data_IF_194485214292
#
_entry.id   IF_194485214292
#
_cell.length_a   1.000
_cell.length_b   1.000
_cell.length_c   1.000
_cell.angle_alpha   90.00
_cell.angle_beta   90.00
_cell.angle_gamma   90.00
#
_symmetry.space_group_name_H-M   'P 1'
#
loop_
_entity.id
_entity.type
_entity.pdbx_description
1 polymer ?
#
# COMPACT_ATOMS: atom_id res chain seq x y z
N UNK A 1 7.98 1.22 -8.46
CA UNK A 1 7.77 -0.48 -8.85
C UNK A 1 9.26 -1.38 -8.76
N UNK A 2 10.25 -0.81 -9.09
CA UNK A 2 11.31 -2.03 -9.19
C UNK A 2 11.69 -2.87 -8.06
N UNK A 3 10.88 -2.80 -7.12
CA UNK A 3 11.36 -3.53 -5.45
C UNK A 3 10.20 -4.68 -5.87
N UNK A 4 9.16 -3.97 -6.71
CA UNK A 4 8.01 -5.59 -6.74
C UNK A 4 8.39 -6.24 -7.67
N UNK A 5 9.37 -6.09 -9.19
CA UNK A 5 9.63 -6.52 -9.98
C UNK A 5 10.92 -7.81 -9.15
N UNK A 6 11.72 -6.93 -8.45
CA UNK A 6 12.57 -7.99 -7.82
C UNK A 6 11.83 -8.79 -6.88
N UNK A 7 11.33 -8.66 -6.34
CA UNK A 7 10.42 -9.90 -4.98
C UNK A 7 9.23 -11.04 -6.24
N UNK A 8 8.85 -10.57 -7.43
CA UNK A 8 7.97 -11.13 -8.44
C UNK A 8 9.20 -12.49 -9.03
N UNK A 9 10.62 -11.82 -9.43
CA UNK A 9 11.35 -12.42 -9.69
C UNK A 9 12.17 -13.00 -8.84
N UNK A 10 12.50 -13.39 -8.09
CA UNK A 10 12.90 -14.08 -6.48
C UNK A 10 11.68 -14.72 -6.44
N UNK A 11 10.71 -14.83 -6.64
CA UNK A 11 9.39 -15.93 -6.44
C UNK A 11 8.31 -15.59 -5.99
N UNK A 12 8.58 -14.44 -4.75
CA UNK A 12 7.66 -13.92 -4.13
C UNK A 12 6.08 -13.31 -4.56
N UNK A 13 5.36 -13.50 -3.79
CA UNK A 13 4.23 -12.34 -4.02
C UNK A 13 4.32 -11.60 -3.73
N UNK A 14 3.91 -10.33 -4.57
CA UNK A 14 4.21 -8.83 -4.42
C UNK A 14 3.25 -8.01 -5.10
N UNK A 15 2.92 -6.91 -4.48
CA UNK A 15 2.45 -5.51 -5.18
C UNK A 15 2.69 -4.60 -4.83
N UNK A 16 2.46 -3.81 -5.62
CA UNK A 16 2.49 -2.00 -5.16
C UNK A 16 1.29 -1.53 -4.44
N UNK A 17 1.24 -1.03 -3.57
CA UNK A 17 0.48 -0.09 -3.21
C UNK A 17 0.52 1.29 -3.27
N UNK A 18 -0.49 2.29 -4.08
CA UNK A 18 -0.65 3.59 -3.86
C UNK A 18 -1.49 3.79 -2.73
N UNK A 19 -1.12 4.25 -1.95
CA UNK A 19 -1.76 5.34 -0.59
C UNK A 19 -1.93 6.17 -1.26
N UNK A 20 -3.35 6.64 -0.77
CA UNK A 20 -3.87 8.43 -1.22
C UNK A 20 -4.94 9.13 0.39
N UNK A 21 -4.30 10.38 -0.41
CA UNK A 21 -5.20 11.66 1.13
C UNK A 21 -6.66 11.52 0.94
N UNK A 22 -7.20 12.01 1.96
CA UNK A 22 -8.55 12.19 2.19
C UNK A 22 -9.30 13.39 0.75
N UNK A 23 -8.29 14.39 0.91
CA UNK A 23 -8.47 15.42 -0.27
C UNK A 23 -8.08 15.16 -1.51
N UNK A 24 -8.86 15.15 -2.53
CA UNK A 24 -8.76 14.88 -3.91
C UNK A 24 -8.35 15.97 -4.79
N UNK A 25 -7.79 16.94 -4.09
CA UNK A 25 -7.43 17.92 -4.67
C UNK A 25 -5.82 18.02 -4.20
N UNK A 26 -5.54 17.29 -3.37
CA UNK A 26 -4.05 16.93 -3.10
C UNK A 26 -3.55 15.78 -3.75
N UNK A 27 -2.50 16.31 -4.35
CA UNK A 27 -1.73 15.82 -5.84
C UNK A 27 -0.77 14.79 -5.38
N UNK A 28 -0.11 15.18 -3.92
CA UNK A 28 0.70 14.51 -3.09
C UNK A 28 0.23 13.01 -2.77
N UNK A 29 0.54 11.90 -3.38
CA UNK A 29 0.41 10.58 -3.13
C UNK A 29 1.30 9.60 -2.40
N UNK A 30 1.38 8.87 -1.96
CA UNK A 30 3.10 7.67 -1.77
C UNK A 30 2.67 6.18 -2.07
N UNK A 31 3.20 5.89 -2.99
CA UNK A 31 3.64 4.80 -3.72
C UNK A 31 4.39 3.81 -2.96
N UNK A 32 3.91 2.58 -1.52
CA UNK A 32 4.96 1.30 -0.88
C UNK A 32 4.83 0.54 -2.11
N UNK A 33 5.93 -0.75 -1.75
CA UNK A 33 5.36 -2.64 -1.90
C UNK A 33 4.89 -3.15 -0.91
N UNK A 34 4.30 -3.74 -1.25
CA UNK A 34 4.03 -4.99 0.15
C UNK A 34 4.26 -6.76 -0.63
N UNK A 35 5.02 -6.84 0.17
CA UNK A 35 5.37 -8.34 0.02
C UNK A 35 4.31 -9.15 0.85
N UNK A 36 4.30 -11.17 0.52
CA UNK A 36 3.45 -11.57 1.09
C UNK A 36 4.13 -12.60 1.82
N UNK A 37 4.32 -12.38 3.13
CA UNK A 37 5.14 -13.37 3.90
C UNK A 37 4.30 -14.44 4.23
N UNK A 38 4.50 -15.94 3.81
CA UNK A 38 4.15 -17.01 3.97
C UNK A 38 4.26 -17.25 5.58
N UNK A 39 5.29 -17.51 5.95
CA UNK A 39 5.41 -17.57 6.90
C UNK A 39 4.98 -16.85 8.34
N UNK A 40 4.52 -15.87 7.88
CA UNK A 40 3.38 -15.20 8.82
C UNK A 40 2.20 -15.05 8.27
N UNK A 41 2.05 -15.64 6.85
CA UNK A 41 0.49 -15.09 6.42
C UNK A 41 0.00 -14.05 6.28
N UNK A 42 0.72 -12.67 6.04
CA UNK A 42 0.15 -11.43 5.63
C UNK A 42 1.42 -10.90 5.00
N UNK A 43 0.32 -9.43 4.30
CA UNK A 43 1.08 -8.75 3.76
C UNK A 43 2.51 -7.95 4.18
N UNK A 44 3.32 -7.35 4.11
CA UNK A 44 4.26 -6.73 4.66
C UNK A 44 4.74 -5.58 4.18
N UNK A 45 4.53 -4.27 4.88
CA UNK A 45 5.13 -3.02 4.43
C UNK A 45 6.79 -2.95 4.62
N UNK A 46 7.02 -2.44 2.80
CA UNK A 46 8.01 -2.43 2.36
C UNK A 46 8.48 -0.78 1.58
N UNK A 47 8.89 0.03 2.23
CA UNK A 47 9.07 1.26 1.03
C UNK A 47 10.84 1.46 1.04
N UNK A 48 10.78 1.52 -0.44
CA UNK A 48 12.47 1.87 -1.19
C UNK A 48 12.36 2.99 -0.62
N UNK A 49 11.75 3.54 -1.07
CA UNK A 49 11.91 5.52 -1.38
C UNK A 49 12.80 5.71 0.01
N UNK A 50 12.59 5.29 1.08
CA UNK A 50 12.98 5.52 2.32
C UNK A 50 13.88 4.70 3.23
N UNK A 51 13.88 3.91 2.47
CA UNK A 51 14.74 2.47 2.97
C UNK A 51 14.10 2.09 4.52
N UNK A 52 12.39 2.06 4.24
CA UNK A 52 11.89 2.21 5.87
C UNK A 52 11.24 0.68 5.75
N UNK A 53 10.80 0.22 6.44
CA UNK A 53 9.79 -1.15 6.84
C UNK A 53 9.00 -0.59 8.97
N UNK A 54 7.92 -1.12 9.07
CA UNK A 54 7.42 -0.86 9.75
C UNK A 54 7.54 -1.95 10.77
N UNK A 55 7.41 -1.55 12.18
CA UNK A 55 7.52 -3.01 13.06
C UNK A 55 6.41 -2.62 14.17
N UNK A 56 6.08 -3.29 15.54
CA UNK A 56 5.74 -3.17 16.99
C UNK A 56 6.34 -2.98 17.88
N UNK A 57 6.42 -2.75 18.88
CA UNK A 57 7.29 -2.86 20.48
C UNK A 57 7.85 -3.82 20.12
N UNK A 58 7.47 -4.72 19.66
CA UNK A 58 8.22 -6.09 19.85
C UNK A 58 8.84 -6.46 18.79
N UNK A 59 9.35 -5.91 18.18
CA UNK A 59 9.93 -6.21 16.15
C UNK A 59 9.57 -6.99 15.29
N UNK A 60 8.18 -6.96 15.45
CA UNK A 60 7.15 -8.05 14.58
C UNK A 60 6.99 -6.76 13.52
N UNK A 61 7.22 -7.36 12.42
CA UNK A 61 7.21 -6.63 10.39
C UNK A 61 5.32 -6.28 10.53
N UNK A 62 5.16 -5.30 10.02
CA UNK A 62 3.87 -4.87 10.02
C UNK A 62 3.02 -5.10 8.43
N UNK A 63 1.89 -5.33 8.44
CA UNK A 63 1.46 -5.11 7.42
C UNK A 63 0.65 -3.74 7.50
N UNK A 64 0.44 -3.18 6.14
CA UNK A 64 -0.39 -1.68 5.94
C UNK A 64 -1.72 -1.92 6.42
N UNK A 65 -2.13 -2.88 6.64
CA UNK A 65 -3.52 -2.91 7.48
C UNK A 65 -3.31 -2.85 8.77
N UNK A 66 -2.10 -3.32 9.44
CA UNK A 66 -2.09 -3.16 11.13
C UNK A 66 -1.62 -1.57 11.07
N UNK A 67 -0.62 -1.41 10.21
CA UNK A 67 0.25 0.22 10.34
C UNK A 67 -1.17 1.47 10.62
N UNK A 68 -2.17 0.93 9.86
CA UNK A 68 -3.08 2.11 9.68
C UNK A 68 -4.18 1.93 11.21
N UNK A 69 -4.48 0.63 11.35
CA UNK A 69 -4.88 0.34 12.66
C UNK A 69 -4.26 0.97 14.13
N UNK A 70 -2.77 0.76 13.86
CA UNK A 70 -1.95 1.15 15.00
C UNK A 70 -2.28 3.26 15.10
N UNK A 71 -2.08 3.38 13.65
CA UNK A 71 -2.44 5.37 13.45
C UNK A 71 -3.50 5.66 14.02
N UNK A 72 -4.82 4.96 13.49
CA UNK A 72 -5.84 5.26 14.35
C UNK A 72 -6.71 5.42 15.95
N UNK A 73 -5.62 3.95 16.41
CA UNK A 73 -5.92 3.90 17.78
C UNK A 73 -4.69 4.54 18.59
N UNK A 74 -3.83 5.16 18.26
CA UNK A 74 -2.60 5.57 18.99
C UNK A 74 -1.87 4.75 18.96
N UNK A 75 -1.34 3.66 18.39
CA UNK A 75 -0.25 2.17 19.18
C UNK A 75 0.44 2.57 19.35
N UNK A 76 1.83 2.27 19.42
CA UNK A 76 2.76 2.26 19.36
C UNK A 76 4.04 1.92 17.87
N UNK A 77 4.56 2.63 16.76
CA UNK A 77 5.20 2.18 15.58
C UNK A 77 6.84 2.59 15.42
N UNK A 78 7.10 1.70 14.98
CA UNK A 78 8.72 1.93 15.02
C UNK A 78 8.84 1.56 13.73
N UNK A 79 10.26 2.62 13.41
CA UNK A 79 10.77 2.37 12.03
C UNK A 79 12.25 1.25 12.36
N UNK A 80 12.38 0.82 11.16
CA UNK A 80 13.94 0.14 10.95
C UNK A 80 14.71 1.14 11.37
N UNK A 81 16.53 0.77 11.74
CA UNK A 81 17.57 1.72 12.15
C UNK A 81 17.97 2.08 10.97
N UNK A 82 17.76 1.87 9.99
CA UNK A 82 18.35 2.13 8.61
C UNK A 82 17.69 3.36 8.08
N UNK A 83 15.93 3.47 8.40
CA UNK A 83 15.44 4.19 8.18
C UNK A 83 16.33 5.85 8.04
N UNK A 84 15.85 6.48 6.20
CA UNK A 84 16.12 7.69 6.15
C UNK A 84 15.46 8.97 6.60
N UNK A 85 14.38 8.33 8.01
CA UNK A 85 13.66 9.33 7.99
C UNK A 85 13.29 9.14 9.41
N UNK A 86 12.50 10.30 10.12
CA UNK A 86 12.15 10.33 10.87
C UNK A 86 10.37 9.78 11.40
N UNK A 87 10.54 8.76 12.59
CA UNK A 87 8.87 8.35 12.67
C UNK A 87 7.92 9.73 12.80
N UNK A 88 7.95 10.72 13.43
CA UNK A 88 7.44 12.01 13.42
C UNK A 88 7.08 12.43 12.12
N UNK A 89 8.04 11.97 11.35
CA UNK A 89 7.88 12.99 10.00
C UNK A 89 6.74 11.85 8.84
N UNK A 90 7.55 10.46 8.41
CA UNK A 90 7.23 9.66 8.07
C UNK A 90 5.65 8.89 8.63
N UNK A 91 5.56 8.20 9.76
CA UNK A 91 4.29 8.16 10.17
C UNK A 91 3.19 8.68 10.71
N UNK A 92 3.66 9.87 11.85
CA UNK A 92 2.98 10.72 12.36
C UNK A 92 2.03 11.94 11.12
N UNK A 93 3.07 12.08 10.33
CA UNK A 93 2.50 13.30 9.60
C UNK A 93 2.45 12.62 8.11
N UNK A 94 3.15 12.30 7.27
CA UNK A 94 3.09 11.80 5.76
C UNK A 94 2.10 11.17 5.38
N UNK A 95 2.61 9.96 6.25
CA UNK A 95 1.71 8.39 5.88
C UNK A 95 0.29 8.28 6.39
N UNK A 96 0.60 9.54 8.14
CA UNK A 96 -0.91 9.21 8.45
C UNK A 96 -2.12 10.44 7.38
N UNK A 97 -1.70 11.26 6.48
CA UNK A 97 -1.95 11.66 5.64
C UNK A 97 -2.65 11.06 4.19
N UNK A 98 -1.58 10.27 4.05
CA UNK A 98 -1.62 9.73 2.69
C UNK A 98 -2.49 8.08 2.92
N UNK A 99 -2.07 7.59 3.84
CA UNK A 99 -2.93 6.16 4.40
C UNK A 99 -4.70 6.35 4.56
N UNK A 100 -5.52 7.42 3.82
CA UNK A 100 -6.86 7.55 3.93
C UNK A 100 -7.26 6.75 3.29
N UNK A 101 -7.11 6.56 1.62
CA UNK A 101 -7.95 5.19 1.13
C UNK A 101 -6.67 4.64 0.57
N UNK A 102 -6.57 3.51 -0.24
CA UNK A 102 -5.19 2.45 -0.96
C UNK A 102 -5.79 2.21 -2.20
N UNK A 103 -4.99 1.95 -2.97
CA UNK A 103 -5.15 1.33 -4.39
C UNK A 103 -3.78 0.21 -4.74
N UNK A 104 -4.51 -0.91 -5.47
CA UNK A 104 -3.98 -1.95 -6.18
C UNK A 104 -4.43 -2.41 -7.37
N UNK A 105 -3.47 -3.01 -8.09
CA UNK A 105 -4.05 -3.81 -9.49
C UNK A 105 -4.20 -4.87 -8.85
N UNK A 106 -5.33 -5.44 -9.58
CA UNK A 106 -5.91 -7.00 -9.39
C UNK A 106 -4.60 -7.89 -10.01
N UNK A 107 -3.83 -7.80 -10.29
CA UNK A 107 -2.44 -8.82 -10.97
C UNK A 107 -1.52 -7.57 -10.89
N UNK A 108 -0.39 -8.74 -9.66
CA UNK A 108 0.73 -7.80 -10.31
C UNK A 108 1.70 -8.54 -10.88
N UNK A 109 2.24 -8.02 -12.05
CA UNK A 109 3.13 -8.79 -12.98
C UNK A 109 4.37 -8.39 -13.40
N UNK A 110 4.96 -8.62 -14.14
CA UNK A 110 6.16 -7.75 -14.36
C UNK A 110 5.86 -7.01 -15.96
N UNK A 111 5.92 -5.75 -15.38
CA UNK A 111 5.93 -4.78 -16.44
C UNK A 111 4.42 -4.29 -16.58
N UNK A 112 3.49 -4.07 -15.30
CA UNK A 112 2.05 -4.22 -14.78
C UNK A 112 1.81 -3.01 -15.71
N UNK A 113 2.47 -1.52 -14.89
CA UNK A 113 2.00 -0.21 -15.63
C UNK A 113 2.93 0.27 -17.00
N UNK A 114 3.64 -0.81 -17.51
CA UNK A 114 4.68 -0.14 -18.99
C UNK A 114 3.68 0.44 -19.81
N UNK A 115 4.34 1.87 -20.41
CA UNK A 115 3.72 2.16 -21.35
C UNK A 115 4.53 1.87 -22.69
N UNK A 116 5.38 1.05 -23.18
CA UNK A 116 5.66 0.42 -24.08
C UNK A 116 5.27 -1.24 -24.95
N UNK A 117 3.94 -1.22 -23.66
CA UNK A 117 3.26 -2.61 -24.35
C UNK A 117 1.71 -2.17 -24.05
N UNK A 118 0.66 -2.79 -24.77
CA UNK A 118 -0.32 -2.46 -24.89
C UNK A 118 -0.59 -3.11 -23.38
N UNK A 119 -2.02 -2.04 -23.07
CA UNK A 119 -2.36 -2.56 -21.37
C UNK A 119 -3.01 -3.74 -21.46
N UNK A 120 -3.01 -4.31 -20.65
CA UNK A 120 -3.58 -6.11 -20.18
C UNK A 120 -5.29 -5.42 -20.37
N UNK A 121 -5.76 -6.01 -20.91
CA UNK A 121 -7.44 -5.93 -21.06
C UNK A 121 -8.30 -5.66 -19.58
N UNK A 122 -7.12 -6.94 -18.76
CA UNK A 122 -8.12 -7.40 -18.00
C UNK A 122 -7.36 -6.81 -16.80
N UNK A 123 -6.04 -5.59 -16.84
CA UNK A 123 -5.81 -4.93 -15.83
C UNK A 123 -6.91 -4.04 -15.21
N UNK A 124 -7.23 -4.30 -13.59
CA UNK A 124 -7.68 -3.38 -13.06
C UNK A 124 -7.56 -2.81 -11.70
N UNK A 125 -7.59 -1.64 -11.58
CA UNK A 125 -7.42 -1.13 -10.03
C UNK A 125 -8.29 -1.07 -9.19
N UNK A 126 -7.99 -1.69 -8.08
CA UNK A 126 -9.42 -2.12 -6.50
C UNK A 126 -8.61 -1.08 -5.83
N UNK A 127 -9.44 -0.19 -5.34
CA UNK A 127 -9.64 0.81 -4.35
C UNK A 127 -10.66 0.20 -3.35
N UNK A 128 -9.61 0.15 -2.19
CA UNK A 128 -10.27 0.04 -0.91
C UNK A 128 -10.18 1.07 -0.38
N UNK A 129 -11.35 1.80 -0.16
CA UNK A 129 -11.99 2.79 0.59
C UNK A 129 -12.64 2.56 1.81
N UNK A 130 -12.72 4.13 2.20
CA UNK A 130 -13.60 4.13 4.12
C UNK A 130 -14.91 4.01 3.80
N UNK A 131 -15.68 3.56 4.34
CA UNK A 131 -17.15 3.99 4.31
C UNK A 131 -17.45 5.36 4.57
N UNK A 132 -18.29 5.88 3.51
CA UNK A 132 -19.33 6.95 3.43
C UNK A 132 -18.05 8.28 2.87
N UNK A 133 -16.89 7.68 2.25
CA UNK A 133 -16.45 8.52 1.61
C UNK A 133 -16.99 8.84 -0.17
N UNK A 134 -17.16 10.19 -0.38
CA UNK A 134 -17.66 10.63 -1.43
C UNK A 134 -16.67 10.47 -2.34
N UNK A 135 -16.92 9.47 -3.22
CA UNK A 135 -16.37 9.03 -4.82
C UNK A 135 -16.74 9.70 -5.89
N UNK A 136 -17.96 10.61 -6.25
CA UNK A 136 -18.71 11.15 -7.04
C UNK A 136 -17.33 11.68 -7.68
N UNK A 137 -16.82 13.07 -7.17
CA UNK A 137 -15.48 13.74 -7.77
C UNK A 137 -14.24 12.91 -7.98
N UNK A 138 -13.89 12.13 -7.51
CA UNK A 138 -12.66 11.36 -7.39
C UNK A 138 -11.91 11.09 -8.25
N UNK A 139 -11.16 11.34 -9.02
CA UNK A 139 -10.66 11.44 -10.66
C UNK A 139 -10.42 10.30 -10.50
N UNK A 140 -9.67 9.33 -9.66
CA UNK A 140 -8.34 8.54 -9.15
C UNK A 140 -9.58 7.56 -8.84
N UNK A 141 -10.22 7.29 -8.61
CA UNK A 141 -11.49 6.04 -8.42
C UNK A 141 -11.90 5.84 -9.69
N UNK A 142 -12.07 6.89 -10.95
CA UNK A 142 -12.56 6.54 -11.87
C UNK A 142 -11.85 5.17 -12.93
N UNK A 143 -12.86 4.42 -12.92
CA UNK A 143 -12.92 2.95 -13.65
C UNK A 143 -12.28 1.74 -12.59
N UNK A 144 -12.24 2.67 -11.23
CA UNK A 144 -11.47 1.64 -10.79
C UNK A 144 -12.97 0.01 -10.27
N UNK A 145 -12.25 -0.96 -9.15
CA UNK A 145 -12.66 -1.78 -8.27
C UNK A 145 -12.84 -0.84 -7.48
N UNK A 146 -14.08 -1.04 -6.59
CA UNK A 146 -13.85 0.03 -5.72
C UNK A 146 -14.70 -0.87 -4.54
N UNK A 147 -13.46 -1.17 -3.01
CA UNK A 147 -14.29 -1.75 -2.21
C UNK A 147 -14.23 -1.36 -0.49
N UNK A 148 -14.81 -1.55 0.22
CA UNK A 148 -15.16 -1.13 1.75
C UNK A 148 -14.83 -2.37 2.04
N UNK A 149 -14.57 -3.47 1.99
CA UNK A 149 -14.32 -5.01 2.63
C UNK A 149 -12.53 -5.03 3.05
N UNK A 150 -11.75 -4.61 3.73
CA UNK A 150 -10.55 -4.56 4.25
C UNK A 150 -10.12 -6.12 3.23
N UNK A 151 -10.60 -7.49 4.61
CA UNK A 151 -10.97 -8.94 4.35
C UNK A 151 -10.65 -9.28 2.39
N UNK A 152 -11.55 -8.57 1.98
CA UNK A 152 -11.34 -8.50 0.30
C UNK A 152 -10.15 -8.25 -0.72
N UNK A 153 -9.63 -6.72 0.03
CA UNK A 153 -8.63 -6.47 -0.44
C UNK A 153 -7.20 -6.83 0.02
N UNK A 154 -6.88 -7.72 1.27
CA UNK A 154 -6.04 -7.83 1.95
C UNK A 154 -5.96 -9.36 1.78
N UNK A 155 -6.93 -10.38 1.08
CA UNK A 155 -6.76 -11.67 0.79
C UNK A 155 -5.54 -12.37 0.49
N UNK A 156 -5.51 -13.42 0.92
CA UNK A 156 -3.86 -14.06 0.74
C UNK A 156 -4.32 -13.99 -0.65
N UNK A 157 -2.68 -14.07 -1.60
CA UNK A 157 -2.15 -14.40 -2.99
C UNK A 157 -2.90 -15.84 -3.69
N UNK A 158 -2.59 -15.97 -4.36
CA UNK A 158 -3.41 -17.11 -5.55
C UNK A 158 -1.97 -18.05 -5.60
#
# INVERSE_FOLDING_TARGET
MTLNEMYLAMGFKSRYVTCMPKDDKDTDCHVINSVYAETLKKWLWMDPSHGTFVMDDNNNLLSVEEVREHLKNNQSLKLNAESKVSKLWYLDYYMAKNLYWIQCTNKSLFNTESRYRPADPNLQYISLVPSGFDKSNNKYLKNNVITFDPAYFWRSPQ
#
